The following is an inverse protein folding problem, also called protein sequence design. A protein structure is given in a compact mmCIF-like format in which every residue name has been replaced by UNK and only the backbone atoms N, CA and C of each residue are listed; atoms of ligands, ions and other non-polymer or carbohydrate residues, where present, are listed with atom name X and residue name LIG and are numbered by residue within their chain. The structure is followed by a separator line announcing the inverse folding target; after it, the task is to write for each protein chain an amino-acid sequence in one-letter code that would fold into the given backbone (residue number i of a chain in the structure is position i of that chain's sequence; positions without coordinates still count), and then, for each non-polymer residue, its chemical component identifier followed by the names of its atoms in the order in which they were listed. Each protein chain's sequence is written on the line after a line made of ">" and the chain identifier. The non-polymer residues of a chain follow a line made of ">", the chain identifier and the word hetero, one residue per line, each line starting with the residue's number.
data_IF_833807836192
#
_entry.id   IF_833807836192
#
_cell.length_a   1.000
_cell.length_b   1.000
_cell.length_c   1.000
_cell.angle_alpha   90.00
_cell.angle_beta   90.00
_cell.angle_gamma   90.00
#
_symmetry.space_group_name_H-M   'P 1'
#
loop_
_entity.id
_entity.type
_entity.pdbx_description
1 polymer ?
#
# COMPACT_ATOMS: atom_id res chain seq x y z
N UNK A 1 -1.82 -13.21 1.41
CA UNK A 1 -1.97 -12.53 2.77
C UNK A 1 -2.19 -13.57 3.93
N UNK A 2 -2.26 -15.12 4.13
CA UNK A 2 -2.20 -15.99 5.14
C UNK A 2 -0.73 -16.19 5.68
N UNK A 3 0.09 -16.63 4.28
CA UNK A 3 1.68 -16.65 4.87
C UNK A 3 2.19 -14.91 5.84
N UNK A 4 1.88 -13.90 5.05
CA UNK A 4 2.15 -13.18 5.63
C UNK A 4 1.42 -12.75 7.69
N UNK A 5 0.07 -13.11 7.92
CA UNK A 5 -0.48 -12.85 8.99
C UNK A 5 0.42 -13.95 9.83
N UNK A 6 0.57 -14.74 9.14
CA UNK A 6 1.27 -16.60 10.14
C UNK A 6 2.60 -15.62 10.39
N UNK A 7 3.15 -15.47 9.37
CA UNK A 7 4.63 -14.77 9.49
C UNK A 7 4.75 -13.79 10.62
N UNK A 8 3.96 -12.73 10.72
CA UNK A 8 3.95 -11.72 11.36
C UNK A 8 3.39 -12.04 12.97
N UNK A 9 2.43 -13.27 12.98
CA UNK A 9 2.47 -13.97 14.12
C UNK A 9 3.40 -14.46 15.05
N UNK A 10 4.26 -15.33 14.23
CA UNK A 10 5.41 -16.28 14.55
C UNK A 10 6.24 -15.34 14.79
N UNK A 11 6.74 -14.33 14.13
CA UNK A 11 7.76 -13.69 14.87
C UNK A 11 7.29 -12.78 15.88
N UNK A 12 6.43 -11.68 15.73
CA UNK A 12 6.03 -11.36 17.10
C UNK A 12 5.92 -11.92 17.96
N UNK A 13 5.15 -13.41 18.20
CA UNK A 13 4.84 -13.86 19.39
C UNK A 13 5.56 -14.97 19.75
N UNK A 14 7.07 -15.09 19.32
CA UNK A 14 7.68 -16.58 19.25
C UNK A 14 7.87 -16.82 20.37
N UNK A 15 8.67 -15.90 21.58
CA UNK A 15 8.79 -16.11 22.95
C UNK A 15 6.92 -16.27 23.81
N UNK A 16 5.95 -16.38 23.17
CA UNK A 16 4.73 -16.14 24.09
C UNK A 16 4.29 -17.71 23.64
N UNK A 17 4.51 -17.94 22.34
CA UNK A 17 3.57 -19.00 21.55
C UNK A 17 4.39 -20.87 22.55
N UNK A 18 3.33 -21.54 22.81
CA UNK A 18 3.72 -22.81 23.14
C UNK A 18 4.77 -23.19 21.99
N UNK A 19 5.49 -24.48 22.10
CA UNK A 19 6.23 -24.95 21.69
C UNK A 19 5.68 -25.89 20.32
N UNK A 20 4.54 -26.81 21.03
CA UNK A 20 3.53 -27.07 19.86
C UNK A 20 3.21 -26.44 18.54
N UNK A 21 2.36 -25.12 19.52
CA UNK A 21 2.24 -23.77 18.45
C UNK A 21 3.01 -23.64 17.20
N UNK A 22 4.07 -23.37 17.81
CA UNK A 22 5.53 -22.59 16.94
C UNK A 22 5.43 -23.48 15.79
N UNK A 23 5.34 -25.40 16.29
CA UNK A 23 6.01 -26.15 14.74
C UNK A 23 4.21 -26.08 13.77
N UNK A 24 3.41 -26.23 14.50
CA UNK A 24 2.19 -26.37 13.99
C UNK A 24 2.41 -24.64 12.74
N UNK A 25 2.33 -23.63 13.33
CA UNK A 25 2.58 -22.26 12.55
C UNK A 25 3.81 -22.56 12.12
N UNK A 26 5.34 -22.62 12.05
CA UNK A 26 6.33 -22.92 10.89
C UNK A 26 5.83 -23.89 9.68
N UNK A 27 5.44 -25.11 9.93
CA UNK A 27 4.57 -26.01 9.13
C UNK A 27 3.76 -25.97 8.12
N UNK A 28 3.06 -24.91 8.87
CA UNK A 28 2.04 -23.77 7.82
C UNK A 28 2.35 -23.13 6.96
N UNK A 29 3.22 -22.20 7.70
CA UNK A 29 4.02 -21.27 6.52
C UNK A 29 5.19 -21.76 5.88
N UNK A 30 5.41 -23.26 6.17
CA UNK A 30 6.56 -23.79 4.80
C UNK A 30 5.70 -24.64 3.96
N UNK A 31 4.94 -25.81 4.78
CA UNK A 31 4.52 -26.35 3.60
C UNK A 31 2.65 -25.59 2.52
N UNK A 32 2.04 -24.93 3.06
CA UNK A 32 1.12 -24.30 2.59
C UNK A 32 1.11 -22.70 2.35
N UNK A 33 2.14 -22.41 2.74
CA UNK A 33 3.15 -21.17 2.06
C UNK A 33 4.16 -21.42 0.66
N UNK A 34 5.06 -21.39 1.36
CA UNK A 34 6.90 -21.32 0.77
C UNK A 34 6.71 -22.81 -0.80
N UNK A 35 6.12 -23.77 0.16
CA UNK A 35 6.08 -25.34 -0.99
C UNK A 35 5.22 -24.98 -1.93
N UNK A 36 3.74 -23.98 -1.50
CA UNK A 36 2.74 -24.13 -2.81
C UNK A 36 3.05 -22.75 -3.31
N UNK A 37 4.27 -22.45 -3.67
CA UNK A 37 4.98 -21.26 -4.07
C UNK A 37 6.04 -21.89 -5.40
N UNK A 38 5.22 -22.68 -6.30
CA UNK A 38 5.82 -23.17 -7.40
C UNK A 38 7.11 -21.82 -8.14
N UNK A 39 8.27 -22.17 -8.93
CA UNK A 39 9.16 -21.33 -9.08
C UNK A 39 8.35 -20.59 -10.44
N UNK A 40 7.41 -20.90 -11.09
CA UNK A 40 6.77 -20.88 -12.36
C UNK A 40 5.33 -20.08 -12.15
N UNK A 41 5.18 -19.91 -11.08
CA UNK A 41 3.95 -19.36 -10.91
C UNK A 41 3.41 -17.93 -10.96
N UNK A 42 2.23 -17.81 -11.89
CA UNK A 42 2.36 -16.62 -12.51
C UNK A 42 2.14 -15.14 -11.85
N UNK A 43 2.63 -15.01 -10.72
CA UNK A 43 2.40 -13.97 -9.96
C UNK A 43 3.73 -13.23 -10.16
N UNK A 44 4.43 -14.23 -10.26
CA UNK A 44 6.37 -13.66 -10.45
C UNK A 44 6.29 -12.82 -11.82
N UNK A 45 5.04 -13.13 -12.64
CA UNK A 45 5.66 -12.23 -14.28
C UNK A 45 4.40 -10.99 -13.97
N UNK A 46 3.29 -11.17 -13.09
CA UNK A 46 2.63 -10.33 -12.78
C UNK A 46 3.06 -8.28 -12.37
N UNK A 47 2.89 -7.88 -13.23
CA UNK A 47 3.01 -6.38 -13.21
C UNK A 47 1.66 -5.19 -12.49
N UNK A 48 1.03 -6.36 -11.43
CA UNK A 48 -0.23 -5.80 -11.25
C UNK A 48 0.21 -6.17 -9.53
N UNK A 49 -0.92 -5.86 -8.77
CA UNK A 49 -0.89 -5.64 -7.11
C UNK A 49 -0.74 -6.84 -6.63
N UNK A 50 -1.02 -8.17 -7.98
CA UNK A 50 -0.76 -9.64 -7.41
C UNK A 50 0.87 -9.47 -6.89
N UNK A 51 1.37 -9.31 -7.62
CA UNK A 51 3.20 -9.65 -7.90
C UNK A 51 3.53 -8.85 -5.87
N UNK A 52 2.99 -7.89 -5.60
CA UNK A 52 3.46 -7.39 -4.68
C UNK A 52 2.70 -8.10 -3.47
N UNK A 53 1.51 -8.73 -3.52
CA UNK A 53 1.03 -9.23 -2.45
C UNK A 53 1.77 -10.55 -1.97
N UNK A 54 1.81 -11.32 -3.39
CA UNK A 54 2.28 -12.61 -3.47
C UNK A 54 3.79 -12.71 -2.77
N UNK A 55 4.71 -11.77 -3.30
CA UNK A 55 5.94 -11.77 -2.80
C UNK A 55 6.08 -11.23 -1.97
N UNK A 56 5.91 -9.89 -1.37
CA UNK A 56 5.46 -9.55 0.10
C UNK A 56 5.37 -10.61 1.30
N UNK A 57 4.07 -11.42 0.64
CA UNK A 57 3.66 -12.61 1.40
C UNK A 57 4.46 -13.69 1.42
N UNK A 58 5.37 -14.03 0.75
CA UNK A 58 6.39 -15.34 0.54
C UNK A 58 7.67 -15.07 1.65
N UNK A 59 7.80 -13.70 1.01
CA UNK A 59 9.10 -12.92 1.34
C UNK A 59 9.58 -13.00 3.50
N UNK A 60 8.29 -12.26 3.39
CA UNK A 60 8.17 -12.03 4.99
C UNK A 60 7.91 -13.81 5.85
N UNK A 61 7.13 -14.64 4.80
CA UNK A 61 7.01 -16.31 5.34
C UNK A 61 8.90 -16.84 5.29
N UNK A 62 9.41 -16.57 4.36
CA UNK A 62 10.89 -16.89 4.83
C UNK A 62 11.81 -16.65 5.42
N UNK A 63 11.49 -15.22 5.72
CA UNK A 63 11.83 -14.96 6.38
C UNK A 63 11.95 -15.29 8.12
N UNK A 64 10.78 -15.69 8.35
CA UNK A 64 10.29 -15.73 10.08
C UNK A 64 10.69 -17.15 10.10
N UNK A 65 11.02 -17.70 8.80
CA UNK A 65 11.47 -19.13 9.08
C UNK A 65 12.58 -19.14 8.98
N UNK A 66 13.45 -18.48 8.52
CA UNK A 66 15.05 -18.91 7.87
C UNK A 66 15.69 -19.83 8.61
N UNK A 67 16.08 -19.58 10.36
CA UNK A 67 16.38 -20.69 10.84
C UNK A 67 16.12 -22.22 10.83
N UNK A 68 15.25 -22.26 10.52
CA UNK A 68 14.34 -23.76 10.46
C UNK A 68 14.75 -24.11 9.23
N UNK A 69 14.67 -23.34 7.86
CA UNK A 69 14.37 -24.08 6.68
C UNK A 69 15.57 -23.39 5.59
N UNK A 70 16.38 -22.98 5.98
CA UNK A 70 17.62 -21.79 5.74
C UNK A 70 17.78 -21.98 3.71
N UNK A 71 17.59 -23.28 3.19
CA UNK A 71 17.96 -23.20 2.05
C UNK A 71 16.85 -22.94 1.13
N UNK A 72 15.51 -23.53 1.80
CA UNK A 72 14.58 -22.85 0.82
C UNK A 72 13.88 -21.80 0.92
N UNK A 73 13.97 -20.95 2.29
CA UNK A 73 14.08 -19.37 2.34
C UNK A 73 14.82 -18.58 1.93
N UNK A 74 16.27 -18.79 1.66
CA UNK A 74 16.80 -18.35 0.82
C UNK A 74 16.87 -18.44 -0.47
N UNK A 75 15.88 -19.46 -1.26
CA UNK A 75 15.69 -19.71 -2.57
C UNK A 75 14.03 -18.58 -2.86
N UNK A 76 13.71 -18.28 -1.88
CA UNK A 76 12.38 -17.88 -1.87
C UNK A 76 12.48 -16.35 -1.91
N UNK A 77 14.01 -15.73 -0.62
CA UNK A 77 13.97 -14.22 -0.70
C UNK A 77 14.23 -14.08 -2.06
N UNK A 78 15.80 -14.77 -2.32
CA UNK A 78 16.46 -14.88 -4.24
C UNK A 78 15.30 -14.53 -5.20
N UNK A 79 14.32 -15.16 -5.41
CA UNK A 79 13.18 -15.38 -6.28
C UNK A 79 12.33 -13.72 -5.86
N UNK A 80 11.88 -14.24 -5.17
CA UNK A 80 10.57 -12.24 -5.02
C UNK A 80 12.06 -11.20 -5.03
N UNK A 81 12.97 -11.37 -4.51
CA UNK A 81 14.06 -9.80 -5.23
C UNK A 81 14.01 -9.95 -6.16
N UNK A 82 14.43 -11.03 -7.90
CA UNK A 82 14.58 -10.65 -8.43
C UNK A 82 12.96 -10.64 -9.46
N UNK A 83 12.08 -10.41 -8.88
CA UNK A 83 10.62 -10.36 -9.69
C UNK A 83 9.97 -9.47 -9.12
N UNK A 84 9.68 -9.04 -8.01
CA UNK A 84 9.16 -8.02 -7.52
C UNK A 84 9.02 -6.67 -7.96
N UNK A 85 10.78 -6.22 -8.74
CA UNK A 85 11.04 -5.12 -9.86
C UNK A 85 9.74 -5.03 -10.84
N UNK A 86 9.32 -5.98 -10.95
CA UNK A 86 8.22 -5.79 -12.58
C UNK A 86 6.94 -5.56 -11.37
N UNK A 87 6.78 -5.49 -10.30
CA UNK A 87 5.65 -4.23 -9.45
C UNK A 87 5.56 -3.29 -9.46
N UNK A 88 7.18 -3.42 -8.77
CA UNK A 88 7.47 -1.56 -8.86
C UNK A 88 7.75 -0.87 -9.89
N UNK A 89 7.47 -1.24 -11.27
CA UNK A 89 7.78 -0.61 -12.55
C UNK A 89 6.35 -0.32 -13.13
N UNK A 90 4.62 -0.51 -11.81
CA UNK A 90 3.55 0.11 -12.23
C UNK A 90 3.67 1.07 -11.72
N UNK A 91 4.76 1.96 -10.25
CA UNK A 91 4.50 3.31 -9.71
C UNK A 91 5.20 4.45 -10.62
N UNK A 92 6.10 3.96 -12.04
CA UNK A 92 6.45 4.90 -12.58
C UNK A 92 5.57 5.76 -13.54
N UNK A 93 5.90 6.70 -14.33
CA UNK A 93 7.25 7.68 -13.59
C UNK A 93 7.25 8.00 -12.50
N UNK A 94 6.05 8.70 -12.25
CA UNK A 94 6.07 9.71 -11.31
C UNK A 94 4.81 9.40 -10.03
N UNK A 95 4.63 8.05 -9.88
CA UNK A 95 3.86 7.19 -8.62
C UNK A 95 2.08 7.50 -8.96
N UNK A 96 1.94 7.45 -10.42
CA UNK A 96 0.42 7.29 -10.37
C UNK A 96 0.70 5.61 -10.47
N UNK A 97 -0.69 5.43 -9.62
CA UNK A 97 -0.74 3.80 -9.56
C UNK A 97 -1.74 3.85 -10.91
N UNK A 98 -2.15 2.55 -11.45
CA UNK A 98 -2.81 1.91 -12.83
C UNK A 98 -4.15 1.89 -12.09
N UNK A 99 -3.63 0.97 -11.23
CA UNK A 99 -5.22 -0.12 -10.58
C UNK A 99 -6.08 1.18 -9.65
N UNK A 100 -6.23 2.30 -9.30
CA UNK A 100 -6.46 2.75 -8.66
C UNK A 100 -6.17 3.15 -7.20
N UNK A 101 -6.55 3.93 -6.03
CA UNK A 101 -6.61 3.63 -4.76
C UNK A 101 -6.63 2.90 -3.86
N UNK A 102 -7.48 2.16 -4.95
CA UNK A 102 -7.97 0.57 -3.70
C UNK A 102 -7.02 -0.35 -3.59
N UNK A 103 -6.58 -0.77 -5.00
CA UNK A 103 -5.29 -1.05 -5.19
C UNK A 103 -4.12 -0.60 -5.05
N UNK A 104 -3.78 0.59 -5.08
CA UNK A 104 -2.23 1.00 -4.05
C UNK A 104 -2.40 1.17 -2.38
N UNK A 105 -3.54 0.96 -2.02
CA UNK A 105 -3.91 0.91 -1.18
C UNK A 105 -3.48 -0.72 -0.42
N UNK A 106 -3.94 -1.50 -1.34
CA UNK A 106 -4.09 -3.11 -1.21
C UNK A 106 -2.37 -3.55 -1.62
N UNK A 107 -2.01 -3.55 -3.19
CA UNK A 107 -0.27 -3.85 -3.43
C UNK A 107 0.63 -3.34 -2.78
N UNK A 108 0.41 -1.84 -2.16
CA UNK A 108 1.32 -0.78 -1.78
C UNK A 108 1.44 -1.22 -0.02
N UNK A 109 0.85 -1.89 0.18
CA UNK A 109 1.08 -2.60 2.22
C UNK A 109 1.34 -3.52 2.24
N UNK A 110 1.75 -4.46 0.92
CA UNK A 110 2.35 -5.59 1.28
C UNK A 110 3.99 -5.52 0.40
N UNK A 111 3.83 -4.44 -0.33
CA UNK A 111 5.15 -3.60 -0.59
C UNK A 111 6.38 -3.42 0.62
N UNK A 112 5.44 -2.28 1.02
CA UNK A 112 5.95 -1.39 2.28
C UNK A 112 6.59 -3.04 3.51
N UNK A 113 5.29 -3.87 3.31
CA UNK A 113 5.90 -4.90 4.22
C UNK A 113 6.79 -5.65 4.24
N UNK A 114 7.44 -5.95 2.97
CA UNK A 114 8.54 -6.99 2.28
C UNK A 114 9.23 -5.37 2.29
N UNK A 115 9.28 -4.62 2.46
CA UNK A 115 10.43 -3.65 2.03
C UNK A 115 10.94 -3.84 3.73
N UNK A 116 10.29 -3.40 4.70
CA UNK A 116 10.42 -3.07 6.17
C UNK A 116 10.73 -4.25 6.79
N UNK A 117 10.25 -5.66 6.26
CA UNK A 117 10.91 -6.83 7.01
C UNK A 117 12.35 -7.21 5.96
N UNK A 118 12.69 -6.46 4.57
CA UNK A 118 13.80 -6.29 4.68
C UNK A 118 15.39 -5.77 5.00
N UNK A 119 14.50 -4.53 5.38
CA UNK A 119 15.44 -3.66 6.26
C UNK A 119 15.62 -3.84 7.92
N UNK A 120 14.34 -4.01 8.14
CA UNK A 120 14.57 -5.06 9.53
C UNK A 120 15.62 -6.35 9.74
N UNK A 121 15.41 -7.06 8.81
CA UNK A 121 16.01 -9.08 9.05
C UNK A 121 17.52 -8.36 8.14
N UNK A 122 17.64 -7.85 7.42
CA UNK A 122 18.79 -7.93 6.25
C UNK A 122 20.15 -6.72 6.85
N UNK A 123 18.86 -5.29 7.13
CA UNK A 123 19.45 -3.85 7.43
C UNK A 123 19.57 -3.01 5.67
N UNK A 124 18.84 -3.61 4.86
CA UNK A 124 19.09 -2.81 3.54
C UNK A 124 17.55 -3.30 2.88
N UNK A 125 16.98 -2.75 2.07
CA UNK A 125 15.80 -2.77 0.93
C UNK A 125 16.17 -3.58 -0.39
N UNK A 126 17.46 -3.98 -0.50
CA UNK A 126 17.70 -4.16 -1.59
C UNK A 126 17.54 -3.22 -2.55
N UNK A 127 17.57 -1.56 -2.50
CA UNK A 127 17.16 -0.78 -3.46
C UNK A 127 15.74 -0.43 -3.85
N UNK A 128 14.84 -1.59 -3.49
CA UNK A 128 13.46 -1.39 -3.42
C UNK A 128 12.76 -0.68 -3.62
N UNK A 129 13.12 0.49 -2.46
CA UNK A 129 12.43 1.94 -2.05
C UNK A 129 12.61 3.51 -3.21
N UNK A 130 13.75 2.81 -4.11
CA UNK A 130 14.67 3.97 -4.93
C UNK A 130 13.47 3.41 -6.45
N UNK A 131 13.06 2.58 -6.63
CA UNK A 131 12.41 2.41 -7.83
C UNK A 131 11.62 3.79 -7.97
N UNK A 132 11.66 4.02 -9.54
CA UNK A 132 10.84 5.08 -9.52
C UNK A 132 9.40 5.66 -9.75
N UNK A 133 8.71 6.79 -8.99
CA UNK A 133 7.53 6.95 -8.73
C UNK A 133 7.37 5.72 -7.40
N UNK A 134 7.74 5.00 -6.79
CA UNK A 134 7.60 4.34 -5.49
C UNK A 134 7.27 4.94 -4.57
N UNK A 135 7.83 5.88 -4.14
CA UNK A 135 7.93 6.65 -2.74
C UNK A 135 6.83 7.93 -3.60
N UNK A 136 7.06 8.74 -4.73
CA UNK A 136 6.62 9.69 -5.12
C UNK A 136 4.68 9.13 -5.07
N UNK A 137 4.48 7.91 -4.97
CA UNK A 137 3.21 7.67 -4.69
C UNK A 137 2.62 7.63 -3.83
N UNK A 138 3.01 7.72 -2.88
CA UNK A 138 2.42 8.56 -1.57
C UNK A 138 1.53 9.56 -1.68
N UNK A 139 1.93 10.45 -2.70
CA UNK A 139 1.35 11.88 -3.10
C UNK A 139 -0.09 11.43 -4.07
N UNK A 140 0.00 10.21 -4.60
CA UNK A 140 -1.16 9.85 -5.62
C UNK A 140 -2.37 9.12 -4.74
N UNK A 141 -1.85 8.43 -3.60
CA UNK A 141 -3.31 8.28 -2.30
C UNK A 141 -3.63 9.18 -1.54
N UNK A 142 -2.72 10.73 -1.02
CA UNK A 142 -2.99 12.02 -0.38
C UNK A 142 -4.11 12.25 -1.44
N UNK A 143 -3.65 12.52 -2.72
CA UNK A 143 -4.51 13.66 -3.53
C UNK A 143 -5.75 12.73 -4.27
N UNK A 144 -5.75 11.45 -4.17
CA UNK A 144 -7.11 10.47 -4.31
C UNK A 144 -7.99 10.88 -3.43
N UNK A 145 -8.35 11.29 -2.07
CA UNK A 145 -9.20 11.59 -1.06
C UNK A 145 -9.39 12.59 -1.28
N UNK A 146 -10.39 13.62 -1.17
CA UNK A 146 -11.48 14.33 -1.62
C UNK A 146 -11.62 14.98 -0.45
N UNK A 147 -11.61 16.54 -0.22
CA UNK A 147 -12.51 17.58 0.67
C UNK A 147 -13.49 16.75 1.27
N UNK A 148 -14.26 15.84 1.08
CA UNK A 148 -15.45 15.07 1.83
C UNK A 148 -14.68 13.95 2.70
N UNK A 149 -13.62 13.33 2.44
CA UNK A 149 -12.94 12.45 2.50
C UNK A 149 -13.13 11.33 1.91
N UNK A 150 -14.11 11.39 1.22
CA UNK A 150 -14.32 9.99 -0.35
C UNK A 150 -13.12 10.30 -1.05
N UNK A 151 -13.32 9.24 -1.69
CA UNK A 151 -12.19 8.91 -2.50
C UNK A 151 -12.55 9.16 -4.29
N UNK A 152 -11.54 9.19 -5.35
CA UNK A 152 -11.76 9.34 -6.44
C UNK A 152 -11.60 7.74 -6.33
N UNK A 153 -12.95 7.00 -6.98
CA UNK A 153 -13.06 5.45 -6.67
C UNK A 153 -13.09 5.37 -8.40
N UNK A 154 -12.72 5.38 -9.15
CA UNK A 154 -12.13 4.39 -10.34
C UNK A 154 -11.38 3.17 -10.59
N UNK A 155 -11.40 2.61 -11.36
CA UNK A 155 -11.63 0.81 -11.39
C UNK A 155 -12.57 0.46 -10.13
N UNK A 156 -12.44 -0.72 -10.04
CA UNK A 156 -12.45 -1.68 -9.02
C UNK A 156 -12.48 -1.06 -7.88
N UNK A 157 -12.93 0.22 -7.50
CA UNK A 157 -13.52 0.63 -6.24
C UNK A 157 -14.33 1.06 -5.71
N UNK A 158 -14.11 0.80 -4.47
CA UNK A 158 -16.04 0.91 -3.50
C UNK A 158 -15.46 2.37 -3.42
N UNK A 159 -16.36 3.92 -2.90
CA UNK A 159 -16.49 4.79 -2.17
C UNK A 159 -16.23 4.55 -0.60
N UNK A 160 -15.90 5.00 -0.22
CA UNK A 160 -15.40 4.84 1.24
C UNK A 160 -14.51 5.95 1.84
N UNK A 161 -14.17 6.10 3.43
CA UNK A 161 -13.69 6.78 3.95
C UNK A 161 -12.13 5.72 4.93
N UNK A 162 -11.07 5.96 4.39
CA UNK A 162 -9.89 4.89 5.20
C UNK A 162 -8.73 5.55 5.14
N UNK A 163 -8.20 5.53 6.27
CA UNK A 163 -6.82 5.41 7.01
C UNK A 163 -5.98 4.47 6.39
N UNK A 164 -4.82 4.96 5.64
CA UNK A 164 -3.81 3.86 4.82
C UNK A 164 -2.47 4.27 6.02
N UNK A 165 -2.06 2.89 6.44
CA UNK A 165 -1.61 2.81 8.00
C UNK A 165 0.12 2.92 6.99
N UNK A 166 0.22 2.62 5.62
CA UNK A 166 1.61 2.57 5.32
C UNK A 166 1.81 4.06 4.75
N UNK A 167 0.90 5.02 5.00
CA UNK A 167 1.62 6.52 4.50
C UNK A 167 2.20 6.76 5.79
N UNK A 168 1.74 6.28 7.14
CA UNK A 168 3.56 6.37 8.08
C UNK A 168 4.24 6.00 8.01
N UNK A 169 4.68 5.14 7.20
CA UNK A 169 6.14 4.33 6.72
C UNK A 169 6.71 5.34 5.77
N UNK A 170 5.62 5.67 4.65
CA UNK A 170 6.22 6.69 3.64
C UNK A 170 6.57 8.06 4.61
N UNK A 171 5.73 8.77 5.00
CA UNK A 171 6.09 10.06 6.05
C UNK A 171 7.42 9.81 6.93
N UNK A 172 7.61 8.76 7.21
CA UNK A 172 8.84 8.33 7.84
C UNK A 172 10.52 8.44 6.97
N UNK A 173 9.88 7.66 5.53
CA UNK A 173 11.19 7.39 4.62
C UNK A 173 11.41 8.59 4.01
N UNK A 174 10.34 9.14 3.59
CA UNK A 174 10.47 10.76 2.81
C UNK A 174 11.27 11.75 3.75
N UNK A 175 10.86 11.60 4.73
CA UNK A 175 10.75 12.99 6.13
C UNK A 175 9.57 14.19 5.87
N UNK A 176 8.93 13.46 5.41
CA UNK A 176 7.49 14.43 5.17
C UNK A 176 6.39 14.22 5.68
N UNK A 177 5.64 15.21 6.85
CA UNK A 177 5.10 14.75 7.85
C UNK A 177 3.71 15.02 7.17
N UNK A 178 3.56 16.33 5.90
CA UNK A 178 2.85 16.87 5.36
C UNK A 178 1.63 15.61 4.62
N UNK A 179 2.47 14.22 4.28
CA UNK A 179 1.38 13.29 4.13
C UNK A 179 0.14 12.38 4.80
N UNK A 180 0.95 12.59 6.66
CA UNK A 180 -0.19 12.36 7.42
C UNK A 180 -1.20 13.25 7.47
N UNK A 181 -1.25 14.44 7.10
CA UNK A 181 -2.40 15.47 7.40
C UNK A 181 -3.80 14.80 6.69
N UNK A 182 -4.08 13.94 6.25
CA UNK A 182 -5.76 13.71 6.14
C UNK A 182 -5.74 11.82 7.18
N UNK A 183 -4.14 11.40 7.04
CA UNK A 183 -4.40 10.19 8.06
C UNK A 183 -4.75 10.80 9.38
N UNK A 184 -3.81 11.88 9.88
CA UNK A 184 -3.91 12.49 11.43
C UNK A 184 -5.73 12.93 11.61
N UNK A 185 -6.10 13.49 10.64
CA UNK A 185 -7.71 13.67 11.26
C UNK A 185 -8.52 12.61 11.00
N UNK A 186 -8.20 11.52 10.14
CA UNK A 186 -9.06 10.24 10.38
C UNK A 186 -9.05 9.58 11.43
N UNK A 187 -7.86 9.52 12.09
CA UNK A 187 -7.05 9.04 13.47
C UNK A 187 -8.23 9.70 14.38
N UNK A 188 -8.33 11.06 14.66
CA UNK A 188 -8.82 11.81 16.10
C UNK A 188 -10.37 12.11 15.76
N UNK A 189 -10.35 11.32 14.78
CA UNK A 189 -12.01 11.10 14.51
C UNK A 189 -12.97 9.61 15.11
N UNK A 190 -13.31 10.22 16.07
CA UNK A 190 -14.36 9.09 17.20
C UNK A 190 -15.52 8.52 16.57
N UNK A 191 -15.70 8.86 15.55
CA UNK A 191 -16.97 7.56 14.91
C UNK A 191 -15.93 6.65 13.51
N UNK A 192 -14.95 6.75 13.59
CA UNK A 192 -14.10 5.83 12.81
C UNK A 192 -13.52 4.59 13.96
N UNK A 193 -14.13 3.39 13.24
CA UNK A 193 -14.30 1.87 14.03
C UNK A 193 -12.21 1.84 13.02
N UNK A 194 -11.36 1.38 14.04
CA UNK A 194 -10.56 0.21 13.37
C UNK A 194 -10.08 -0.90 13.97
N UNK A 195 -11.51 -1.45 14.42
CA UNK A 195 -11.65 -3.22 15.14
C UNK A 195 -11.09 -4.08 13.75
N UNK A 196 -11.88 -3.97 12.63
CA UNK A 196 -11.43 -4.94 11.17
C UNK A 196 -10.07 -4.03 10.30
N UNK A 197 -9.26 -3.63 10.71
CA UNK A 197 -7.91 -2.89 10.01
C UNK A 197 -6.87 -3.73 10.55
N UNK A 198 -6.83 -4.83 9.84
CA UNK A 198 -5.70 -5.79 9.65
C UNK A 198 -4.61 -5.55 10.05
N UNK A 199 -4.31 -4.04 9.18
CA UNK A 199 -3.21 -3.72 9.25
C UNK A 199 -2.96 -2.71 10.50
N UNK A 200 -3.72 -2.14 11.37
CA UNK A 200 -3.21 -1.28 12.11
C UNK A 200 -2.34 -1.62 13.32
N UNK A 201 -2.15 -2.98 13.32
CA UNK A 201 -1.05 -2.87 14.49
C UNK A 201 0.22 -2.25 13.76
N UNK A 202 0.95 -2.24 12.46
CA UNK A 202 1.90 -1.45 12.04
C UNK A 202 2.08 -0.44 12.07
N UNK A 203 0.83 0.55 12.60
CA UNK A 203 0.85 1.82 13.03
C UNK A 203 1.89 2.11 14.05
N UNK A 204 1.65 1.45 15.12
CA UNK A 204 2.90 0.89 16.24
C UNK A 204 4.28 1.32 15.77
N UNK A 205 4.83 0.32 14.70
CA UNK A 205 5.98 0.27 14.38
C UNK A 205 6.24 1.75 13.46
N UNK A 206 5.53 1.76 12.34
CA UNK A 206 5.62 3.07 11.69
C UNK A 206 5.63 4.55 12.37
N UNK A 207 4.89 4.63 13.49
CA UNK A 207 4.72 5.73 14.30
C UNK A 207 5.95 6.21 15.06
N UNK A 208 6.81 4.71 15.46
CA UNK A 208 7.81 4.77 16.31
C UNK A 208 8.59 5.59 16.03
N UNK A 209 8.98 6.73 17.10
CA UNK A 209 10.08 7.87 17.03
C UNK A 209 10.08 8.78 15.77
N UNK A 210 8.30 8.85 15.60
CA UNK A 210 8.15 10.33 14.75
C UNK A 210 7.46 11.17 15.78
N UNK A 211 7.90 12.52 15.70
CA UNK A 211 6.95 13.50 16.55
C UNK A 211 5.96 13.75 15.69
N UNK A 212 4.54 13.73 16.18
CA UNK A 212 3.85 14.18 14.96
C UNK A 212 2.69 14.92 15.39
N UNK A 213 3.55 15.32 16.47
CA UNK A 213 2.65 16.84 17.24
C UNK A 213 2.57 18.27 16.05
N UNK A 214 3.33 18.10 14.94
CA UNK A 214 3.86 19.20 14.26
C UNK A 214 3.45 18.89 13.17
N UNK A 215 2.32 18.13 12.60
CA UNK A 215 1.80 17.55 10.98
C UNK A 215 0.99 19.07 10.04
N UNK A 216 1.87 19.60 9.04
CA UNK A 216 1.18 20.37 8.64
C UNK A 216 0.36 20.01 7.25
N UNK A 217 -1.05 21.07 6.85
CA UNK A 217 -1.09 20.21 5.72
C UNK A 217 -0.23 20.38 4.08
N UNK A 218 -0.49 19.90 2.72
CA UNK A 218 0.56 19.69 1.68
C UNK A 218 0.19 21.11 1.49
N UNK A 219 1.49 21.74 0.85
CA UNK A 219 1.61 23.62 0.40
C UNK A 219 0.80 22.96 -0.94
N UNK A 220 1.24 22.30 -2.03
CA UNK A 220 0.66 21.47 -3.30
C UNK A 220 -1.10 21.39 -3.36
N UNK A 221 -1.49 22.41 -4.12
CA UNK A 221 -3.13 22.27 -4.60
C UNK A 221 -3.05 21.51 -5.79
N UNK A 222 -2.64 20.76 -6.49
CA UNK A 222 -2.24 20.19 -7.61
C UNK A 222 -1.63 18.92 -7.67
N UNK A 223 -2.22 17.57 -8.66
CA UNK A 223 -1.41 16.58 -8.52
C UNK A 223 -1.93 16.09 -9.76
N UNK A 224 -0.58 15.65 -10.95
CA UNK A 224 -0.59 14.71 -11.85
C UNK A 224 0.65 13.98 -12.50
N UNK A 225 -0.29 12.21 -13.10
CA UNK A 225 1.21 12.02 -13.56
C UNK A 225 0.66 11.24 -14.68
N UNK A 226 2.00 11.12 -15.60
CA UNK A 226 1.95 10.81 -16.93
C UNK A 226 2.37 9.50 -17.14
N UNK A 227 1.68 8.61 -16.21
CA UNK A 227 1.84 7.08 -16.59
C UNK A 227 0.74 6.37 -17.34
N UNK A 228 0.46 4.83 -17.06
CA UNK A 228 -0.42 4.35 -17.51
C UNK A 228 -2.27 4.53 -17.43
N UNK A 229 -2.22 5.18 -16.04
CA UNK A 229 -3.52 5.48 -16.12
C UNK A 229 -3.17 7.11 -15.70
N UNK A 230 -2.99 8.43 -16.38
CA UNK A 230 -2.85 9.44 -16.21
C UNK A 230 -4.02 10.03 -15.34
N UNK A 231 -4.23 10.88 -14.31
CA UNK A 231 -4.88 11.59 -13.66
C UNK A 231 -4.17 13.06 -13.32
N UNK A 232 -5.55 13.82 -13.41
CA UNK A 232 -4.94 15.28 -12.89
C UNK A 232 -6.29 15.80 -12.04
N UNK A 233 -5.25 15.57 -10.53
CA UNK A 233 -6.38 16.40 -9.56
C UNK A 233 -5.73 18.18 -8.98
N UNK A 234 -6.98 18.62 -8.63
CA UNK A 234 -6.83 19.88 -8.09
C UNK A 234 -7.87 19.84 -7.51
N UNK A 235 -7.00 20.68 -5.71
CA UNK A 235 -7.50 20.42 -4.47
C UNK A 235 -7.42 22.84 -4.62
N UNK A 236 -8.90 23.26 -3.92
CA UNK A 236 -8.98 24.84 -3.56
C UNK A 236 -8.43 24.62 -2.08
N UNK A 237 -7.94 23.89 -1.39
CA UNK A 237 -7.44 23.30 0.01
C UNK A 237 -7.23 22.48 0.72
N UNK A 238 -6.93 22.25 1.88
CA UNK A 238 -6.77 21.20 2.64
C UNK A 238 -7.16 20.91 3.96
N UNK A 239 -8.13 22.36 4.20
CA UNK A 239 -8.84 22.54 5.85
C UNK A 239 -10.04 22.62 5.43
N UNK A 240 -11.09 22.38 4.73
CA UNK A 240 -12.12 22.24 4.77
C UNK A 240 -12.71 21.37 4.03
N UNK A 241 -14.24 20.79 4.36
CA UNK A 241 -14.49 20.23 3.61
C UNK A 241 -15.41 20.62 2.58
N UNK A 242 -15.59 21.96 2.28
CA UNK A 242 -15.92 23.00 1.60
C UNK A 242 -15.04 23.18 0.79
N UNK A 243 -13.95 22.86 0.65
CA UNK A 243 -13.01 23.32 -1.06
C UNK A 243 -13.07 22.65 -2.29
N UNK A 244 -12.98 23.18 -2.97
CA UNK A 244 -13.44 23.02 -4.16
C UNK A 244 -12.15 21.65 -4.58
N UNK A 245 -12.97 20.32 -5.17
CA UNK A 245 -11.65 19.36 -5.56
C UNK A 245 -12.48 18.93 -7.51
N UNK A 246 -11.21 19.14 -7.87
CA UNK A 246 -11.63 18.41 -9.13
C UNK A 246 -10.09 16.83 -9.80
N UNK A 247 -10.82 15.79 -9.91
CA UNK A 247 -10.20 14.90 -10.30
C UNK A 247 -10.61 14.58 -11.51
N UNK A 248 -9.90 13.90 -12.64
CA UNK A 248 -10.22 13.50 -14.10
C UNK A 248 -9.12 12.50 -14.28
N UNK A 249 -9.65 11.44 -14.89
CA UNK A 249 -8.32 10.23 -15.21
C UNK A 249 -8.76 10.21 -16.50
N UNK A 250 -7.44 9.77 -17.46
CA UNK A 250 -7.54 8.87 -19.01
C UNK A 250 -6.80 8.12 -18.79
N UNK A 251 -6.07 7.29 -19.92
CA UNK A 251 -5.93 6.54 -19.72
C UNK A 251 -6.45 5.01 -21.11
N UNK A 252 -6.01 3.69 -20.58
CA UNK A 252 -6.02 3.05 -21.35
C UNK A 252 -7.03 1.44 -20.29
N UNK A 253 -8.34 1.54 -21.30
CA UNK A 253 -9.10 0.33 -20.41
C UNK A 253 -8.36 -1.47 -20.45
N UNK A 254 -6.58 -1.32 -21.06
CA UNK A 254 -5.76 -2.59 -21.04
C UNK A 254 -5.04 -2.85 -19.78
N UNK A 255 -5.40 -1.75 -18.68
CA UNK A 255 -4.65 -2.08 -17.48
C UNK A 255 -5.78 -3.21 -16.02
N UNK A 256 -4.95 -3.70 -15.35
CA UNK A 256 -5.47 -4.89 -14.64
C UNK A 256 -6.80 -3.40 -14.00
N UNK A 257 -7.67 -4.25 -13.64
CA UNK A 257 -8.88 -3.35 -13.05
C UNK A 257 -9.58 -2.35 -13.77
N UNK A 258 -8.91 -1.50 -14.75
CA UNK A 258 -9.62 -0.47 -15.18
C UNK A 258 -10.97 -0.76 -16.26
N UNK A 259 -11.70 0.13 -16.44
CA UNK A 259 -12.87 0.42 -16.81
C UNK A 259 -12.57 0.77 -18.17
N UNK A 260 -13.78 0.92 -19.32
CA UNK A 260 -13.79 1.90 -20.31
C UNK A 260 -14.25 3.28 -19.69
N UNK A 261 -13.65 3.75 -19.34
CA UNK A 261 -13.66 5.64 -18.46
C UNK A 261 -12.81 6.36 -18.99
N UNK A 262 -12.49 6.87 -19.74
CA UNK A 262 -11.35 7.37 -19.82
C UNK A 262 -12.07 8.85 -19.86
N UNK A 263 -11.87 10.20 -19.39
CA UNK A 263 -12.89 11.04 -18.95
C UNK A 263 -13.28 11.29 -17.88
N UNK A 264 -13.56 9.95 -17.14
CA UNK A 264 -14.49 10.12 -16.14
C UNK A 264 -13.62 11.10 -14.76
N UNK A 265 -14.94 11.36 -13.95
CA UNK A 265 -14.10 12.74 -13.45
C UNK A 265 -15.18 12.79 -12.09
N UNK A 266 -14.77 13.17 -11.05
CA UNK A 266 -15.17 13.81 -9.93
C UNK A 266 -15.26 15.28 -9.66
N UNK A 267 -16.37 16.05 -8.78
CA UNK A 267 -16.48 17.49 -8.98
C UNK A 267 -16.60 17.22 -7.23
N UNK A 268 -16.30 18.08 -6.55
CA UNK A 268 -16.86 18.55 -5.30
C UNK A 268 -16.71 20.02 -5.01
N UNK A 269 -17.55 20.74 -4.59
CA UNK A 269 -17.65 22.30 -3.67
C UNK A 269 -18.80 22.06 -2.41
N UNK A 270 -18.39 23.22 -1.78
CA UNK A 270 -19.50 23.63 -0.47
C UNK A 270 -19.75 22.43 -0.08
N UNK A 271 -19.10 21.41 -0.20
CA UNK A 271 -19.48 19.96 0.70
C UNK A 271 -20.33 19.10 0.54
N UNK A 272 -20.80 19.35 -1.23
CA UNK A 272 -21.56 18.81 -2.34
C UNK A 272 -20.93 17.96 -3.14
N UNK A 273 -20.44 16.47 -3.72
CA UNK A 273 -20.36 16.16 -5.07
C UNK A 273 -21.07 15.85 -5.50
N UNK A 274 -20.75 16.78 -6.54
CA UNK A 274 -21.54 17.25 -7.94
C UNK A 274 -21.58 15.69 -9.33
N UNK A 275 -20.44 15.56 -9.14
CA UNK A 275 -20.80 14.76 -10.02
C UNK A 275 -19.57 13.63 -9.59
N UNK A 276 -19.70 12.16 -9.91
CA UNK A 276 -19.51 11.16 -9.10
C UNK A 276 -19.23 9.86 -10.23
N UNK A 277 -18.13 9.26 -9.84
CA UNK A 277 -17.75 7.58 -10.39
C UNK A 277 -18.58 7.11 -9.64
N UNK A 278 -19.09 5.78 -10.54
CA UNK A 278 -20.28 5.21 -10.23
C UNK A 278 -18.87 3.84 -9.40
N UNK A 279 -17.78 3.97 -9.55
CA UNK A 279 -17.28 2.81 -9.26
C UNK A 279 -17.84 1.26 -9.54
N UNK A 280 -17.54 0.27 -8.92
CA UNK A 280 -17.77 -1.13 -9.45
C UNK A 280 -19.27 -1.48 -9.10
#
# INVERSE_FOLDING_TARGET
>A
EMVLALSIGYDWLYEYLEPEIRSIVRDAIVEKGLDAAAPDEWFYRAVSNWNSVCNGGLLCGALAVFEDVPDKAKKIIEKCLLTNPKALAAYGPDGGYPEGFHYWGYGTSFQVLLIAALESALGTDAGLSEYPGFLESARFMEFMTAPSGEYFNFSDAVNGVRCNMMMFWFAKKMGDLSLLWLENQYLENPSVSFAEDRLLPCLLIFCAHQDLSNIQPPSCRFWHNGGKTPVFIYRGGWNSKKDSYLAIKGGSPLTSHAHMDAGSFIYERKGIRWAIDLGM
#
